data_IF_427070770519
#
_entry.id   IF_427070770519
#
_cell.length_a   1.000
_cell.length_b   1.000
_cell.length_c   1.000
_cell.angle_alpha   90.00
_cell.angle_beta   90.00
_cell.angle_gamma   90.00
#
_symmetry.space_group_name_H-M   'P 1'
#
loop_
_entity.id
_entity.type
_entity.pdbx_description
1 polymer ?
#
# COMPACT_ATOMS: atom_id res chain seq x y z
N UNK A 1 -18.06 -11.13 -10.76
CA UNK A 1 -16.99 -10.14 -12.25
C UNK A 1 -17.38 -9.89 -13.00
N UNK A 2 -18.63 -9.56 -13.31
CA UNK A 2 -18.54 -9.64 -15.16
C UNK A 2 -19.95 -8.39 -15.04
N UNK A 3 -20.12 -7.74 -13.93
CA UNK A 3 -21.33 -6.35 -13.73
C UNK A 3 -20.35 -5.12 -13.65
N UNK A 4 -20.90 -4.30 -14.21
CA UNK A 4 -20.53 -2.82 -14.73
C UNK A 4 -20.31 -2.59 -13.37
N UNK A 5 -19.28 -1.37 -12.81
CA UNK A 5 -19.46 -1.16 -11.16
C UNK A 5 -19.01 0.58 -12.17
N UNK A 6 -19.15 1.05 -12.81
CA UNK A 6 -19.22 2.40 -13.47
C UNK A 6 -19.85 3.55 -12.80
N UNK A 7 -19.31 4.19 -11.96
CA UNK A 7 -19.71 5.25 -10.89
C UNK A 7 -20.41 4.98 -9.54
N UNK A 8 -20.06 3.36 -9.24
CA UNK A 8 -21.00 2.84 -8.56
C UNK A 8 -19.31 3.09 -6.86
N UNK A 9 -19.83 3.63 -5.93
CA UNK A 9 -19.16 2.94 -4.33
C UNK A 9 -17.98 4.81 -4.55
N UNK A 10 -17.39 4.63 -3.75
CA UNK A 10 -16.38 5.69 -3.48
C UNK A 10 -14.89 5.62 -4.33
N UNK A 11 -14.51 6.40 -5.29
CA UNK A 11 -13.14 5.86 -5.73
C UNK A 11 -12.15 6.44 -5.41
N UNK A 12 -11.70 6.06 -4.26
CA UNK A 12 -10.72 6.21 -2.95
C UNK A 12 -9.20 6.92 -3.54
N UNK A 13 -9.04 6.34 -5.23
CA UNK A 13 -7.93 6.26 -5.44
C UNK A 13 -8.04 8.03 -6.51
N UNK A 14 -8.85 8.36 -6.81
CA UNK A 14 -9.18 8.97 -7.86
C UNK A 14 -8.46 10.42 -6.89
N UNK A 15 -10.07 10.13 -5.91
CA UNK A 15 -9.48 11.29 -4.46
C UNK A 15 -7.91 11.36 -4.13
N UNK A 16 -7.03 10.54 -3.65
CA UNK A 16 -6.12 10.53 -3.24
C UNK A 16 -5.07 11.22 -4.53
N UNK A 17 -5.07 10.97 -5.84
CA UNK A 17 -4.70 11.72 -6.93
C UNK A 17 -5.00 13.14 -6.73
N UNK A 18 -6.23 13.80 -6.66
CA UNK A 18 -6.77 14.59 -6.74
C UNK A 18 -6.30 15.61 -5.94
N UNK A 19 -6.41 14.95 -4.14
CA UNK A 19 -6.14 15.49 -3.30
C UNK A 19 -4.64 15.90 -2.86
N UNK A 20 -3.61 15.31 -3.55
CA UNK A 20 -1.92 15.16 -4.37
C UNK A 20 -1.87 16.91 -4.87
N UNK A 21 -2.63 16.59 -5.69
CA UNK A 21 -2.32 17.51 -6.61
C UNK A 21 -3.17 19.23 -6.34
N UNK A 22 -3.96 18.89 -5.76
CA UNK A 22 -4.75 20.42 -4.89
C UNK A 22 -5.13 20.59 -3.75
N UNK A 23 -4.49 20.20 -2.85
CA UNK A 23 -4.27 20.12 -1.20
C UNK A 23 -3.55 19.10 -1.06
N UNK A 24 -2.14 19.53 -1.46
CA UNK A 24 -1.24 18.08 -0.90
C UNK A 24 -0.65 18.28 0.39
N UNK A 25 -1.26 19.50 1.20
CA UNK A 25 -0.56 19.19 2.73
C UNK A 25 -2.06 18.68 3.58
N UNK A 26 -2.72 17.91 2.73
CA UNK A 26 -4.09 16.97 3.96
C UNK A 26 -3.32 16.24 4.05
N UNK A 27 -3.89 16.02 5.60
CA UNK A 27 -3.08 14.82 5.81
C UNK A 27 -4.09 13.96 6.14
N UNK A 28 -5.08 14.05 5.57
CA UNK A 28 -6.21 12.90 5.04
C UNK A 28 -5.76 12.28 3.74
N UNK A 29 -5.09 12.22 3.12
CA UNK A 29 -4.75 11.69 2.10
C UNK A 29 -4.79 9.58 1.99
N UNK A 30 -5.39 9.07 2.71
CA UNK A 30 -5.57 7.52 2.85
C UNK A 30 -6.89 6.65 1.69
N UNK A 31 -5.89 5.83 1.07
CA UNK A 31 -7.18 4.74 0.38
C UNK A 31 -7.01 3.17 1.36
N UNK A 32 -8.09 2.81 1.37
CA UNK A 32 -8.45 1.49 2.81
C UNK A 32 -9.07 0.35 1.52
N UNK A 33 -8.37 -0.55 1.96
CA UNK A 33 -8.69 -1.72 1.39
C UNK A 33 -9.81 -2.66 2.28
N UNK A 34 -9.28 -2.00 3.65
CA UNK A 34 -10.16 -2.90 5.09
C UNK A 34 -11.81 -2.59 4.78
N UNK A 35 -12.84 -3.03 4.31
CA UNK A 35 -14.23 -2.35 4.30
C UNK A 35 -15.15 -3.97 5.39
N UNK A 36 -15.19 -3.39 6.77
CA UNK A 36 -15.82 -3.96 7.35
C UNK A 36 -17.61 -4.87 6.60
N UNK A 37 -18.21 -4.20 6.01
CA UNK A 37 -18.91 -4.91 5.62
C UNK A 37 -19.12 -6.20 5.04
N UNK A 38 -18.05 -5.63 3.87
CA UNK A 38 -17.60 -6.57 2.57
C UNK A 38 -16.76 -7.90 3.01
N UNK A 39 -16.20 -7.99 4.42
CA UNK A 39 -15.05 -8.49 5.22
C UNK A 39 -15.70 -10.44 4.76
N UNK A 40 -16.90 -10.69 4.55
CA UNK A 40 -17.79 -12.35 4.78
C UNK A 40 -17.52 -12.23 3.12
N UNK A 41 -17.76 -10.94 2.22
CA UNK A 41 -17.68 -11.33 0.84
C UNK A 41 -16.46 -11.87 0.02
N UNK A 42 -15.57 -11.53 0.50
CA UNK A 42 -13.97 -11.75 0.10
C UNK A 42 -13.43 -12.88 0.66
N UNK A 43 -12.67 -13.48 -0.75
CA UNK A 43 -12.67 -15.08 -0.98
C UNK A 43 -11.31 -14.65 0.55
N UNK A 44 -10.86 -13.77 1.11
CA UNK A 44 -9.83 -13.85 2.27
C UNK A 44 -9.42 -11.92 2.48
N UNK A 45 -9.51 -11.39 3.64
CA UNK A 45 -9.66 -10.51 4.36
C UNK A 45 -8.24 -9.55 3.60
N UNK A 46 -8.31 -8.54 3.15
CA UNK A 46 -6.90 -8.20 2.54
C UNK A 46 -5.53 -8.12 3.55
N UNK A 47 -4.98 -7.83 3.46
CA UNK A 47 -3.31 -8.52 4.09
C UNK A 47 -2.90 -6.89 4.31
N UNK A 48 -2.82 -6.25 3.19
CA UNK A 48 -2.63 -4.73 3.39
C UNK A 48 -4.02 -3.70 3.38
N UNK A 49 -4.12 -3.61 4.58
CA UNK A 49 -5.10 -3.16 5.29
C UNK A 49 -5.53 -1.19 4.33
N UNK A 50 -4.98 -0.18 4.79
CA UNK A 50 -4.61 0.69 4.08
C UNK A 50 -3.25 1.46 3.77
N UNK A 51 -3.39 2.36 2.69
CA UNK A 51 -2.23 3.08 2.61
C UNK A 51 -2.17 4.87 3.26
N UNK A 52 -1.43 5.52 3.15
CA UNK A 52 -1.80 6.93 3.67
C UNK A 52 -0.04 7.65 2.41
N UNK A 53 -0.76 8.61 1.82
CA UNK A 53 0.26 9.18 1.04
C UNK A 53 0.79 10.47 1.83
N UNK A 54 2.13 11.40 1.70
CA UNK A 54 2.11 12.26 2.34
C UNK A 54 3.13 12.98 1.48
N UNK A 55 2.67 14.50 1.25
CA UNK A 55 3.49 14.98 0.34
C UNK A 55 4.72 16.40 1.02
N UNK A 56 5.56 16.00 0.60
CA UNK A 56 6.57 17.19 0.99
C UNK A 56 6.72 18.16 -0.11
N UNK A 57 6.21 18.89 0.12
CA UNK A 57 6.19 20.39 -1.07
C UNK A 57 7.26 20.73 -1.11
N UNK A 58 7.86 20.59 0.01
CA UNK A 58 9.61 21.45 -0.34
C UNK A 58 10.45 20.42 -1.26
N UNK A 59 10.91 19.28 -1.24
CA UNK A 59 11.22 18.72 -1.99
C UNK A 59 10.54 18.17 -3.33
N UNK A 60 9.37 18.37 -3.69
CA UNK A 60 8.19 17.96 -4.69
C UNK A 60 8.07 16.69 -4.62
N UNK A 61 8.10 16.12 -3.31
CA UNK A 61 8.03 14.63 -3.49
C UNK A 61 6.90 13.95 -2.91
N UNK A 62 6.21 12.65 -3.10
CA UNK A 62 5.18 12.05 -2.42
C UNK A 62 5.94 10.96 -2.01
N UNK A 63 5.44 10.54 -0.78
CA UNK A 63 5.80 9.35 0.37
C UNK A 63 4.20 8.36 0.37
N UNK A 64 4.79 7.18 0.67
CA UNK A 64 3.74 6.36 1.33
C UNK A 64 4.34 5.55 2.18
N UNK A 65 2.91 5.42 3.36
CA UNK A 65 2.62 4.58 4.61
C UNK A 65 2.08 3.44 4.57
N UNK A 66 2.20 2.46 3.79
CA UNK A 66 1.46 1.41 3.75
C UNK A 66 1.16 0.43 5.23
N UNK A 67 -0.05 -0.35 5.73
CA UNK A 67 -0.03 -0.97 7.03
C UNK A 67 -0.72 -2.13 6.65
N UNK A 68 0.27 -3.10 6.78
CA UNK A 68 0.22 -4.83 6.44
C UNK A 68 -0.26 -5.52 7.65
N UNK A 69 -1.64 -6.02 8.29
CA UNK A 69 -1.91 -6.51 9.12
C UNK A 69 -0.86 -8.12 9.34
N UNK A 70 -1.02 -8.58 8.44
CA UNK A 70 -0.42 -10.04 8.32
C UNK A 70 0.47 -9.98 7.60
N UNK A 71 1.73 -10.46 7.56
CA UNK A 71 3.06 -10.43 7.08
C UNK A 71 4.17 -11.67 6.98
N UNK A 72 3.72 -12.44 6.15
CA UNK A 72 5.15 -13.83 5.86
C UNK A 72 6.67 -13.58 4.93
N UNK A 73 7.07 -12.78 6.15
CA UNK A 73 8.56 -12.38 5.95
C UNK A 73 9.06 -13.34 4.94
N UNK A 74 8.69 -14.40 4.57
CA UNK A 74 9.70 -15.20 3.45
C UNK A 74 9.42 -14.48 2.13
N UNK A 75 8.24 -15.53 1.78
CA UNK A 75 6.97 -15.24 0.61
C UNK A 75 6.91 -13.33 0.93
N UNK A 76 5.83 -13.19 0.91
CA UNK A 76 4.79 -12.48 0.98
C UNK A 76 5.72 -10.99 0.66
N UNK A 77 6.30 -10.60 2.40
CA UNK A 77 6.99 -9.05 2.55
C UNK A 77 7.67 -8.33 1.02
N UNK A 78 8.92 -9.38 0.81
CA UNK A 78 10.01 -8.73 -0.86
C UNK A 78 8.76 -8.65 -2.03
N UNK A 79 7.30 -9.09 -2.19
CA UNK A 79 6.53 -8.82 -3.45
C UNK A 79 6.02 -7.63 -2.92
N UNK A 80 5.60 -7.45 -1.42
CA UNK A 80 4.58 -6.41 -1.15
C UNK A 80 5.66 -4.95 -0.99
N UNK A 81 6.88 -5.10 -0.72
CA UNK A 81 7.88 -3.61 -0.64
C UNK A 81 7.71 -3.25 -1.92
N UNK A 82 7.87 -4.17 -3.45
CA UNK A 82 8.17 -4.35 -4.53
C UNK A 82 6.60 -3.70 -4.88
N UNK A 83 6.37 -3.99 -4.72
CA UNK A 83 4.09 -3.47 -5.45
C UNK A 83 4.10 -1.97 -4.54
N UNK A 84 3.77 -1.39 -3.77
CA UNK A 84 4.21 -0.23 -2.80
C UNK A 84 5.05 0.64 -3.00
N UNK A 85 6.41 0.24 -3.47
CA UNK A 85 7.27 0.78 -3.78
C UNK A 85 6.83 1.60 -5.40
N UNK A 86 6.34 0.46 -6.38
CA UNK A 86 6.13 0.57 -7.42
C UNK A 86 4.80 1.63 -7.56
N UNK A 87 3.59 1.21 -6.46
CA UNK A 87 2.50 2.07 -6.63
C UNK A 87 3.03 3.83 -6.18
N UNK A 88 4.25 3.90 -5.40
CA UNK A 88 4.53 5.32 -4.76
C UNK A 88 5.13 5.74 -6.18
N UNK A 89 6.10 5.21 -6.95
CA UNK A 89 5.89 5.82 -7.81
C UNK A 89 5.48 6.43 -9.02
N UNK A 90 4.13 5.30 -9.37
CA UNK A 90 2.85 5.39 -9.75
C UNK A 90 2.04 6.74 -10.26
N UNK A 91 2.06 7.07 -8.48
CA UNK A 91 0.94 8.30 -8.15
C UNK A 91 1.67 9.59 -7.89
N UNK A 92 3.66 9.41 -7.72
CA UNK A 92 4.40 10.45 -8.22
C UNK A 92 4.12 10.89 -9.64
N UNK A 93 4.54 9.86 -10.42
CA UNK A 93 4.64 10.03 -12.22
C UNK A 93 3.41 10.87 -12.07
N UNK A 94 2.04 10.52 -11.94
CA UNK A 94 1.15 11.16 -12.17
C UNK A 94 0.42 12.31 -11.53
N UNK A 95 1.29 12.42 -10.47
CA UNK A 95 1.33 13.93 -10.07
C UNK A 95 1.93 14.81 -10.18
N UNK A 96 3.01 14.64 -10.80
CA UNK A 96 4.25 15.45 -11.30
C UNK A 96 5.13 15.63 -9.94
N UNK A 97 4.93 14.39 -9.36
CA UNK A 97 6.16 14.15 -8.25
C UNK A 97 7.39 13.52 -8.65
N UNK A 98 7.83 13.51 -7.16
CA UNK A 98 9.12 12.42 -7.34
C UNK A 98 8.64 11.65 -6.35
N UNK A 99 9.00 10.06 -6.16
CA UNK A 99 8.75 9.35 -5.23
C UNK A 99 9.65 9.26 -3.95
N UNK A 100 9.33 9.93 -3.02
CA UNK A 100 9.67 10.11 -1.63
C UNK A 100 10.00 8.88 -1.16
N UNK A 101 9.74 8.59 0.32
CA UNK A 101 10.07 7.05 0.74
C UNK A 101 8.59 6.53 0.92
N UNK A 102 8.79 5.12 0.91
CA UNK A 102 8.03 3.85 1.17
C UNK A 102 8.14 3.38 2.60
N UNK A 103 7.32 3.66 3.75
CA UNK A 103 6.94 3.22 4.87
C UNK A 103 6.60 2.24 4.76
N UNK A 104 7.10 0.78 5.17
CA UNK A 104 6.36 -0.49 5.73
C UNK A 104 5.97 -0.46 7.05
N UNK A 105 4.91 -0.58 7.80
CA UNK A 105 4.36 -0.87 8.92
C UNK A 105 3.97 -2.35 8.88
N UNK A 106 4.10 -3.20 10.07
CA UNK A 106 4.26 -4.23 9.78
C UNK A 106 3.14 -4.79 11.15
N UNK A 107 1.92 -5.42 11.13
CA UNK A 107 1.24 -6.27 12.14
C UNK A 107 1.94 -7.36 12.46
N UNK A 108 1.12 -8.29 12.03
CA UNK A 108 1.82 -9.72 12.58
C UNK A 108 2.87 -10.05 11.77
N UNK A 109 3.91 -9.78 11.68
CA UNK A 109 5.52 -10.23 11.29
C UNK A 109 5.53 -11.82 11.65
N UNK A 110 5.65 -12.88 10.61
CA UNK A 110 6.20 -14.09 11.54
C UNK A 110 6.72 -14.81 9.97
N UNK A 111 7.35 -16.01 10.43
CA UNK A 111 8.16 -16.78 9.13
C UNK A 111 7.36 -17.90 9.41
N UNK A 112 6.99 -19.18 8.58
CA UNK A 112 6.18 -20.01 8.53
C UNK A 112 7.44 -21.28 8.43
N UNK A 113 7.50 -22.44 9.27
CA UNK A 113 8.03 -22.85 9.50
C UNK A 113 9.14 -23.97 8.58
N UNK A 114 8.46 -24.10 7.28
CA UNK A 114 9.02 -24.66 6.15
C UNK A 114 9.75 -23.57 5.22
N UNK A 115 9.61 -22.29 5.75
CA UNK A 115 10.85 -20.99 5.08
C UNK A 115 12.08 -20.92 6.17
N UNK A 116 11.81 -21.76 7.14
CA UNK A 116 13.16 -21.31 8.36
C UNK A 116 14.81 -21.70 7.55
N UNK A 117 14.93 -22.54 7.11
CA UNK A 117 16.11 -22.88 6.41
C UNK A 117 16.30 -22.08 5.11
N UNK A 118 15.84 -21.95 4.19
CA UNK A 118 15.41 -20.91 3.26
C UNK A 118 15.98 -19.89 3.55
N UNK A 119 15.40 -19.44 4.94
CA UNK A 119 16.05 -17.74 5.13
C UNK A 119 16.78 -17.45 5.76
N UNK A 120 17.81 -18.76 6.71
CA UNK A 120 19.10 -18.50 6.70
C UNK A 120 19.95 -18.16 6.25
N UNK A 121 19.75 -19.41 4.83
CA UNK A 121 20.66 -18.98 3.76
C UNK A 121 20.50 -17.81 3.45
N UNK A 122 19.12 -17.53 2.82
CA UNK A 122 19.52 -15.45 2.68
C UNK A 122 20.44 -15.01 3.36
N UNK A 123 20.38 -15.07 4.85
CA UNK A 123 20.80 -14.37 5.64
C UNK A 123 22.17 -14.46 5.52
N UNK A 124 23.03 -15.10 4.72
CA UNK A 124 24.54 -15.11 4.59
C UNK A 124 24.99 -14.15 3.67
N UNK A 125 24.16 -13.92 3.13
CA UNK A 125 24.25 -12.43 1.79
C UNK A 125 24.31 -11.76 1.83
#
# INVERSE_FOLDING_TARGET
MHTDYTGQGVDQLAECIRKIKENPEDRRIVMSAWNPADLNEMALPPCHMFCQFYVDTLNNEVSCQMYQRSADMGLGVPFNIASYALLTHLVAHVTGRKAGDFVHVIGDAHVYLNHVDALKEQLTR
#
